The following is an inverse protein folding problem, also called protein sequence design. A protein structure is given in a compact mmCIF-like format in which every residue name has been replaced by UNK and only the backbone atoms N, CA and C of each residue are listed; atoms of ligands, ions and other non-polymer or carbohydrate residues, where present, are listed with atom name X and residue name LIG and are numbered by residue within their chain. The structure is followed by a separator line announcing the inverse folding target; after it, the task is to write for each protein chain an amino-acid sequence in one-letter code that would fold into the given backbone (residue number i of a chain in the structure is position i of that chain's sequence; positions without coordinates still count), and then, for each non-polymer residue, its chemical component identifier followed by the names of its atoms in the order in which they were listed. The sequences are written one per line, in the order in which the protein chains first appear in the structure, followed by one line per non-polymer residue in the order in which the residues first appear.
data_IF_611807806933
#
_entry.id   IF_611807806933
#
_cell.length_a   1.000
_cell.length_b   1.000
_cell.length_c   1.000
_cell.angle_alpha   90.00
_cell.angle_beta   90.00
_cell.angle_gamma   90.00
#
_symmetry.space_group_name_H-M   'P 1'
#
loop_
_entity.id
_entity.type
_entity.pdbx_description
1 polymer ?
#
# COMPACT_ATOMS: atom_id res chain seq x y z
N UNK A 1 -43.31 -26.52 36.12
CA UNK A 1 -42.73 -26.87 35.00
C UNK A 1 -41.74 -24.97 34.59
N UNK A 2 -40.74 -25.03 35.02
CA UNK A 2 -39.49 -24.06 34.83
C UNK A 2 -38.71 -23.69 33.64
N UNK A 3 -39.40 -23.07 32.54
CA UNK A 3 -38.73 -23.06 31.28
C UNK A 3 -38.20 -22.30 31.33
N UNK A 4 -36.72 -22.79 31.09
CA UNK A 4 -35.52 -21.55 31.49
C UNK A 4 -35.07 -21.76 30.31
N UNK A 5 -35.58 -20.12 29.55
CA UNK A 5 -34.64 -20.00 28.39
C UNK A 5 -33.37 -19.49 28.86
N UNK A 6 -32.59 -20.26 28.02
CA UNK A 6 -30.35 -19.98 27.84
C UNK A 6 -30.80 -18.92 26.60
N UNK A 7 -30.67 -17.75 27.26
CA UNK A 7 -29.75 -16.68 26.43
C UNK A 7 -28.70 -17.00 26.14
N UNK A 8 -28.21 -17.33 24.87
CA UNK A 8 -26.85 -17.64 23.91
C UNK A 8 -26.47 -16.13 24.09
N UNK A 9 -26.01 -15.70 24.96
CA UNK A 9 -24.80 -14.77 24.36
C UNK A 9 -23.84 -14.71 23.63
N UNK A 10 -24.28 -14.48 22.74
CA UNK A 10 -23.03 -14.23 21.56
C UNK A 10 -22.07 -12.75 21.73
N UNK A 11 -21.31 -13.47 22.80
CA UNK A 11 -20.14 -12.31 22.81
C UNK A 11 -19.09 -11.96 21.72
N UNK A 12 -19.45 -10.91 20.93
CA UNK A 12 -18.58 -10.16 19.96
C UNK A 12 -17.09 -10.89 19.80
N UNK A 13 -16.38 -11.67 19.42
CA UNK A 13 -15.06 -11.95 19.12
C UNK A 13 -14.33 -10.64 18.94
N UNK A 14 -13.33 -10.20 20.39
CA UNK A 14 -12.35 -9.54 20.46
C UNK A 14 -11.52 -9.56 18.95
N UNK A 15 -11.27 -8.81 18.33
CA UNK A 15 -10.52 -8.90 17.44
C UNK A 15 -8.99 -7.58 17.30
N UNK A 16 -8.31 -8.56 18.41
CA UNK A 16 -6.89 -7.88 18.44
C UNK A 16 -6.22 -6.75 17.10
N UNK A 17 -6.25 -7.88 16.19
CA UNK A 17 -5.61 -7.18 15.07
C UNK A 17 -6.05 -5.84 14.54
N UNK A 18 -7.48 -5.76 14.77
CA UNK A 18 -8.20 -4.62 14.14
C UNK A 18 -8.49 -3.36 15.61
N UNK A 19 -7.45 -3.71 16.58
CA UNK A 19 -7.57 -2.06 17.69
C UNK A 19 -6.29 -1.94 17.18
N UNK A 20 -6.14 -0.36 17.19
CA UNK A 20 -4.71 0.68 16.41
C UNK A 20 -4.23 0.98 18.12
N UNK A 21 -4.64 0.08 19.15
CA UNK A 21 -3.97 0.59 20.30
C UNK A 21 -2.85 -0.46 20.37
N UNK A 22 -3.25 -1.69 20.15
CA UNK A 22 -2.23 -2.81 20.25
C UNK A 22 -0.72 -2.74 19.31
N UNK A 23 0.19 -3.18 20.39
CA UNK A 23 1.51 -2.83 19.68
C UNK A 23 1.30 -3.56 17.67
N UNK A 24 1.90 -3.13 16.87
CA UNK A 24 1.89 -3.69 15.71
C UNK A 24 2.06 -4.83 15.42
N UNK A 25 3.34 -5.53 16.17
CA UNK A 25 3.90 -7.18 15.93
C UNK A 25 3.03 -7.73 16.60
N UNK A 26 2.14 -7.24 17.67
CA UNK A 26 0.91 -7.93 18.08
C UNK A 26 -0.09 -8.50 17.08
N UNK A 27 -0.42 -6.89 16.74
CA UNK A 27 -1.65 -7.21 15.59
C UNK A 27 -1.24 -8.14 14.46
N UNK A 28 0.24 -8.46 14.14
CA UNK A 28 0.23 -8.96 12.67
C UNK A 28 0.23 -10.38 13.45
N UNK A 29 0.85 -10.62 14.25
CA UNK A 29 0.47 -12.36 15.15
C UNK A 29 -0.82 -12.58 14.95
N UNK A 30 -1.88 -11.91 15.69
CA UNK A 30 -2.93 -11.93 15.50
C UNK A 30 -3.42 -12.55 14.61
N UNK A 31 -3.45 -11.58 13.12
CA UNK A 31 -3.79 -11.49 12.07
C UNK A 31 -3.56 -12.62 11.06
N UNK A 32 -1.85 -13.24 11.30
CA UNK A 32 -1.43 -13.99 10.67
C UNK A 32 -1.59 -15.33 11.27
N UNK A 33 -2.19 -15.54 12.75
CA UNK A 33 -2.89 -17.03 13.04
C UNK A 33 -4.15 -16.88 12.81
N UNK A 34 -5.01 -15.95 12.16
CA UNK A 34 -6.74 -15.94 11.83
C UNK A 34 -6.79 -16.52 10.03
N UNK A 35 -5.48 -16.07 9.57
CA UNK A 35 -5.58 -16.24 8.13
C UNK A 35 -5.06 -17.77 7.70
N UNK A 36 -6.39 -18.08 6.74
CA UNK A 36 -5.71 -18.85 5.74
C UNK A 36 -5.13 -19.88 5.00
N UNK A 37 -4.46 -20.49 4.16
CA UNK A 37 -3.12 -20.57 3.14
C UNK A 37 -3.62 -19.66 2.22
N UNK A 38 -4.38 -19.95 1.76
CA UNK A 38 -5.20 -19.08 0.69
C UNK A 38 -5.32 -17.22 0.85
N UNK A 39 -5.26 -17.09 1.71
CA UNK A 39 -5.07 -15.76 2.45
C UNK A 39 -4.19 -15.13 2.61
N UNK A 40 -2.71 -16.29 2.98
CA UNK A 40 -1.54 -15.90 2.80
C UNK A 40 -1.28 -15.45 1.68
N UNK A 41 -1.31 -16.65 0.36
CA UNK A 41 -0.87 -16.33 -1.23
C UNK A 41 -1.51 -15.47 -1.27
N UNK A 42 -2.88 -14.83 -1.09
CA UNK A 42 -3.36 -13.94 -1.96
C UNK A 42 -2.39 -12.63 -1.55
N UNK A 43 -2.05 -12.25 -0.58
CA UNK A 43 -1.24 -10.92 0.22
C UNK A 43 0.12 -11.03 -0.16
N UNK A 44 0.51 -12.31 -0.63
CA UNK A 44 2.13 -12.27 -1.23
C UNK A 44 2.00 -11.83 -2.81
N UNK A 45 0.39 -11.66 -3.62
CA UNK A 45 0.40 -11.46 -4.95
C UNK A 45 0.12 -9.89 -5.16
N UNK A 46 0.94 -9.82 -6.34
CA UNK A 46 0.61 -8.39 -6.48
C UNK A 46 -0.07 -8.41 -8.15
N UNK A 47 -1.21 -7.67 -8.46
CA UNK A 47 -1.32 -7.71 -10.38
C UNK A 47 -1.71 -6.62 -10.83
N UNK A 48 -1.50 -6.12 -11.78
CA UNK A 48 -1.61 -4.99 -12.60
C UNK A 48 -3.37 -4.87 -12.39
N UNK A 49 -3.33 -3.78 -12.90
CA UNK A 49 -4.74 -2.85 -12.82
C UNK A 49 -6.15 -3.50 -13.76
N UNK A 50 -5.86 -3.80 -15.15
CA UNK A 50 -6.41 -4.38 -16.31
C UNK A 50 -6.59 -5.84 -16.05
N UNK A 51 -6.09 -6.53 -15.22
CA UNK A 51 -6.40 -7.98 -14.74
C UNK A 51 -7.32 -7.48 -13.08
N UNK A 52 -7.41 -6.37 -12.75
CA UNK A 52 -8.31 -6.47 -11.28
C UNK A 52 -9.85 -5.67 -11.44
N UNK A 53 -10.15 -6.74 -10.75
CA UNK A 53 -11.51 -6.63 -10.32
C UNK A 53 -12.61 -6.67 -9.14
N UNK A 54 -13.46 -6.01 -9.03
CA UNK A 54 -13.94 -6.21 -7.53
C UNK A 54 -13.80 -7.90 -6.81
N UNK A 55 -14.75 -8.37 -7.39
CA UNK A 55 -14.52 -9.50 -7.71
C UNK A 55 -13.10 -10.72 -7.74
N UNK A 56 -11.98 -10.37 -8.71
CA UNK A 56 -10.75 -11.14 -8.72
C UNK A 56 -10.21 -11.04 -6.80
N UNK A 57 -9.87 -9.26 -6.91
CA UNK A 57 -9.74 -9.05 -5.34
C UNK A 57 -10.05 -9.58 -3.94
N UNK A 58 -12.01 -10.00 -4.11
CA UNK A 58 -12.04 -10.51 -3.34
C UNK A 58 -12.35 -12.06 -3.28
N UNK A 59 -11.99 -12.58 -4.29
CA UNK A 59 -12.26 -14.00 -4.12
C UNK A 59 -10.66 -14.86 -3.88
N UNK A 60 -9.42 -14.20 -4.48
CA UNK A 60 -8.18 -14.33 -4.33
C UNK A 60 -7.19 -13.33 -3.29
N UNK A 61 -8.26 -12.61 -2.17
CA UNK A 61 -7.53 -12.28 -1.14
C UNK A 61 -6.62 -11.15 -1.34
N UNK A 62 -6.47 -10.67 -2.36
CA UNK A 62 -5.66 -9.63 -2.93
C UNK A 62 -4.69 -9.21 -2.25
N UNK A 63 -3.46 -9.05 -1.95
CA UNK A 63 -2.61 -8.11 -0.98
C UNK A 63 -1.83 -6.82 -1.78
N UNK A 64 -1.85 -6.50 -3.13
CA UNK A 64 -1.83 -5.45 -3.95
C UNK A 64 -2.07 -5.89 -5.32
N UNK A 65 -2.39 -4.51 -5.86
CA UNK A 65 -2.32 -4.36 -7.33
C UNK A 65 -1.72 -2.92 -7.42
N UNK A 66 -0.85 -3.01 -8.76
CA UNK A 66 -0.33 -2.15 -9.31
C UNK A 66 -0.83 -1.79 -10.78
N UNK A 67 -0.70 0.02 -10.84
CA UNK A 67 -0.84 0.64 -12.19
C UNK A 67 0.54 0.49 -12.94
N UNK A 68 1.12 -0.35 -13.91
CA UNK A 68 2.06 -0.26 -14.74
C UNK A 68 1.77 1.13 -15.58
N UNK A 69 3.14 1.11 -16.06
CA UNK A 69 3.24 2.70 -17.65
C UNK A 69 1.98 2.66 -18.14
N UNK A 70 1.66 3.41 -18.08
CA UNK A 70 -0.09 4.24 -18.90
C UNK A 70 -0.97 2.93 -18.88
N UNK A 71 -1.14 2.23 -17.62
CA UNK A 71 -2.30 1.58 -17.22
C UNK A 71 -2.88 2.92 -16.65
N UNK A 72 -3.99 3.25 -17.09
CA UNK A 72 -4.70 4.05 -16.21
C UNK A 72 -6.36 3.88 -16.39
N UNK A 73 -7.20 4.75 -15.59
CA UNK A 73 -8.59 4.14 -15.49
C UNK A 73 -9.53 4.11 -17.26
N UNK A 74 -8.97 5.49 -17.40
CA UNK A 74 -9.47 5.92 -18.89
C UNK A 74 -8.49 7.22 -19.70
N UNK A 75 -8.71 7.79 -20.30
CA UNK A 75 -7.85 8.21 -21.06
C UNK A 75 -8.38 9.61 -20.52
N UNK A 76 -7.29 10.66 -20.06
CA UNK A 76 -7.29 11.64 -19.64
C UNK A 76 -7.96 11.47 -18.36
N UNK A 77 -7.94 10.77 -17.41
CA UNK A 77 -8.40 10.55 -16.25
C UNK A 77 -8.17 11.74 -15.19
N UNK A 78 -8.87 12.38 -14.61
CA UNK A 78 -9.17 13.49 -13.71
C UNK A 78 -8.66 12.50 -12.18
N UNK A 79 -8.04 13.07 -11.01
CA UNK A 79 -7.66 12.64 -9.64
C UNK A 79 -8.86 12.21 -9.47
N UNK A 80 -10.05 12.55 -9.64
CA UNK A 80 -11.37 11.51 -8.62
C UNK A 80 -11.46 10.27 -9.68
N UNK A 81 -11.47 10.03 -10.85
CA UNK A 81 -11.04 8.90 -11.12
C UNK A 81 -10.59 7.70 -10.81
N UNK A 82 -9.10 8.13 -10.56
CA UNK A 82 -8.58 7.77 -10.07
C UNK A 82 -8.60 6.91 -8.43
N UNK A 83 -9.23 8.18 -8.10
CA UNK A 83 -9.63 7.45 -6.11
C UNK A 83 -10.88 6.64 -6.08
N UNK A 84 -11.47 6.84 -7.33
CA UNK A 84 -12.85 6.10 -7.14
C UNK A 84 -12.41 4.77 -7.65
N UNK A 85 -11.74 4.67 -8.86
CA UNK A 85 -11.18 3.21 -9.00
C UNK A 85 -10.47 2.40 -7.96
N UNK A 86 -9.95 3.33 -7.10
CA UNK A 86 -8.62 2.56 -5.95
C UNK A 86 -9.52 2.45 -4.68
N UNK A 87 -10.73 3.06 -4.70
CA UNK A 87 -12.14 3.01 -3.64
C UNK A 87 -12.80 2.12 -3.64
N UNK A 88 -12.72 1.34 -4.88
CA UNK A 88 -13.52 0.66 -5.21
C UNK A 88 -13.07 -0.75 -4.75
N UNK A 89 -11.98 -0.92 -5.54
CA UNK A 89 -10.79 -1.91 -5.07
C UNK A 89 -10.61 -2.00 -3.44
N UNK A 90 -10.67 -1.30 -2.85
CA UNK A 90 -10.19 -1.28 -1.39
C UNK A 90 -11.78 -1.44 -0.86
N UNK A 91 -12.93 -1.40 -1.40
CA UNK A 91 -14.03 -1.96 -0.57
C UNK A 91 -14.33 -3.06 -0.52
N UNK A 92 -13.68 -3.33 -1.98
CA UNK A 92 -13.36 -5.02 -2.36
C UNK A 92 -13.15 -5.72 -1.01
N UNK A 93 -11.68 -5.45 -0.90
CA UNK A 93 -10.77 -6.07 0.01
C UNK A 93 -11.47 -5.97 1.43
N UNK A 94 -11.63 -4.79 1.66
CA UNK A 94 -12.39 -4.67 3.39
C UNK A 94 -13.53 -5.58 3.56
N UNK A 95 -14.79 -6.04 2.06
CA UNK A 95 -15.68 -6.72 2.78
C UNK A 95 -15.21 -8.34 2.49
N UNK A 96 -14.12 -8.92 2.17
CA UNK A 96 -13.31 -9.98 2.97
C UNK A 96 -13.53 -10.66 4.08
N UNK A 97 -13.63 -12.03 4.65
CA UNK A 97 -13.62 -12.18 5.71
C UNK A 97 -12.76 -11.67 7.11
N UNK A 98 -11.44 -11.18 6.66
CA UNK A 98 -10.78 -10.58 7.63
C UNK A 98 -10.61 -8.91 7.28
N UNK A 99 -11.19 -8.59 6.24
CA UNK A 99 -11.39 -6.85 5.73
C UNK A 99 -9.87 -6.53 5.50
N UNK A 100 -9.03 -7.09 5.28
CA UNK A 100 -7.47 -6.54 5.01
C UNK A 100 -7.32 -5.33 4.13
N UNK A 101 -6.57 -4.87 4.19
CA UNK A 101 -7.19 -3.44 3.05
C UNK A 101 -5.86 -3.95 1.82
N UNK A 102 -5.90 -3.74 0.63
CA UNK A 102 -5.07 -4.00 -0.54
C UNK A 102 -3.81 -2.72 -0.52
N UNK A 103 -2.56 -3.21 -1.06
CA UNK A 103 -1.53 -1.82 -1.05
C UNK A 103 -2.07 -1.53 -2.52
N UNK A 104 -1.66 -0.48 -3.08
CA UNK A 104 -1.98 0.17 -4.04
C UNK A 104 -0.54 0.75 -4.93
N UNK A 105 -0.07 0.10 -5.78
CA UNK A 105 1.28 0.79 -6.27
C UNK A 105 1.02 1.61 -8.05
N UNK A 106 1.77 2.50 -8.31
CA UNK A 106 2.32 3.39 -9.15
C UNK A 106 3.56 3.64 -9.08
N UNK A 107 4.05 3.51 -10.28
CA UNK A 107 5.57 4.18 -11.34
C UNK A 107 5.65 5.84 -10.97
N UNK A 108 5.64 6.29 -9.96
CA UNK A 108 5.45 7.97 -9.48
C UNK A 108 6.93 8.18 -9.67
N UNK A 109 7.88 8.37 -11.00
CA UNK A 109 9.54 8.33 -10.97
C UNK A 109 10.11 9.23 -11.04
N UNK A 110 8.77 10.25 -11.55
CA UNK A 110 9.43 11.52 -12.03
C UNK A 110 8.08 12.82 -11.30
N UNK A 111 7.10 12.99 -10.92
CA UNK A 111 5.92 13.33 -10.41
C UNK A 111 5.37 12.06 -10.61
N UNK A 112 3.93 12.20 -10.41
CA UNK A 112 2.83 11.73 -10.96
C UNK A 112 2.34 11.26 -12.31
N UNK A 113 3.58 10.41 -12.95
CA UNK A 113 3.67 11.11 -14.55
C UNK A 113 2.75 9.54 -15.28
N UNK A 114 2.45 9.16 -14.40
CA UNK A 114 0.52 8.25 -15.32
C UNK A 114 -0.91 9.24 -14.85
N UNK A 115 -0.64 10.28 -14.86
CA UNK A 115 -1.75 11.16 -14.09
C UNK A 115 -1.95 12.02 -14.88
N UNK A 116 -2.79 12.47 -16.04
CA UNK A 116 -3.13 13.39 -16.91
C UNK A 116 -3.17 15.04 -15.91
N UNK A 117 -2.34 15.31 -16.55
CA UNK A 117 -1.65 16.86 -15.85
C UNK A 117 -1.22 16.81 -14.50
N UNK A 118 -0.36 15.96 -14.22
CA UNK A 118 0.22 16.19 -13.29
C UNK A 118 1.57 17.14 -13.59
N UNK A 119 2.63 17.45 -12.40
CA UNK A 119 3.17 18.17 -12.53
C UNK A 119 4.43 17.09 -13.18
N UNK A 120 5.05 17.29 -13.92
CA UNK A 120 6.35 16.38 -14.82
C UNK A 120 7.60 17.25 -13.97
N UNK A 121 8.71 16.27 -13.46
CA UNK A 121 9.57 16.13 -13.17
C UNK A 121 11.06 16.41 -13.83
N UNK A 122 12.18 16.54 -13.55
CA UNK A 122 13.55 16.28 -14.86
C UNK A 122 13.85 14.47 -14.34
N UNK A 123 13.88 13.61 -14.90
CA UNK A 123 14.39 12.41 -14.62
C UNK A 123 15.36 12.67 -13.66
N UNK A 124 15.99 11.52 -13.25
CA UNK A 124 16.76 11.25 -11.90
C UNK A 124 18.46 12.03 -12.52
N UNK A 125 18.64 11.47 -13.90
CA UNK A 125 19.82 12.12 -14.65
C UNK A 125 20.04 13.39 -14.66
N UNK A 126 18.49 14.18 -15.25
CA UNK A 126 18.82 15.76 -14.91
C UNK A 126 18.68 16.32 -13.50
N UNK A 127 18.02 15.71 -12.72
CA UNK A 127 18.42 16.10 -11.01
C UNK A 127 19.22 15.49 -10.44
N UNK A 128 20.33 14.70 -11.18
CA UNK A 128 21.45 14.54 -10.76
C UNK A 128 22.58 15.70 -11.20
N UNK A 129 22.55 16.37 -12.49
CA UNK A 129 23.24 17.17 -12.83
C UNK A 129 22.76 18.53 -12.49
N UNK A 130 22.04 19.02 -11.99
CA UNK A 130 22.00 20.08 -10.77
C UNK A 130 22.79 19.79 -9.32
N UNK A 131 23.22 18.79 -9.25
CA UNK A 131 24.01 19.58 -7.93
C UNK A 131 23.40 19.27 -7.00
N UNK A 132 22.19 19.51 -6.40
CA UNK A 132 21.59 19.81 -5.38
C UNK A 132 21.10 18.62 -4.81
N UNK A 133 21.85 18.30 -3.81
CA UNK A 133 21.10 17.25 -2.90
C UNK A 133 20.19 17.89 -1.31
N UNK A 134 19.13 17.98 -2.31
CA UNK A 134 18.35 18.80 -0.82
C UNK A 134 18.25 17.58 -0.27
N UNK A 135 18.15 18.17 1.01
CA UNK A 135 17.85 16.92 1.89
C UNK A 135 16.43 15.74 1.56
N UNK A 136 16.08 14.55 1.11
CA UNK A 136 15.32 14.14 0.67
C UNK A 136 13.92 14.70 0.58
N UNK A 137 13.51 15.32 1.90
CA UNK A 137 12.41 15.48 2.51
C UNK A 137 11.36 16.73 1.40
N UNK A 138 12.30 17.79 1.09
CA UNK A 138 11.44 18.35 0.33
C UNK A 138 10.51 17.91 -1.03
N UNK A 139 11.71 17.27 -1.59
CA UNK A 139 11.26 16.28 -3.05
C UNK A 139 10.41 15.92 -2.86
N UNK A 140 10.65 14.48 -1.83
CA UNK A 140 9.80 13.62 -1.57
C UNK A 140 8.65 14.29 -1.02
N UNK A 141 8.07 15.26 -0.48
CA UNK A 141 7.19 15.93 0.18
C UNK A 141 6.11 16.50 -0.88
N UNK A 142 6.77 16.94 -1.75
CA UNK A 142 5.94 17.29 -3.19
C UNK A 142 5.68 16.14 -3.73
N UNK A 143 6.28 15.01 -4.06
CA UNK A 143 5.69 13.90 -4.77
C UNK A 143 4.38 13.14 -3.84
N UNK A 144 4.84 13.28 -2.07
CA UNK A 144 3.80 12.88 -1.61
C UNK A 144 2.46 13.44 -1.62
N UNK A 145 2.46 14.33 -1.44
CA UNK A 145 1.60 15.35 -1.37
C UNK A 145 0.11 15.19 -2.86
N UNK A 146 1.76 14.70 -3.81
CA UNK A 146 0.63 14.36 -4.71
C UNK A 146 -0.02 13.31 -5.22
N UNK A 147 0.78 12.07 -4.86
CA UNK A 147 -0.01 10.62 -4.07
C UNK A 147 -0.97 10.58 -3.04
N UNK A 148 -0.71 11.28 -1.74
CA UNK A 148 -1.56 11.38 -1.01
C UNK A 148 -3.01 11.61 -1.91
N UNK A 149 -3.11 12.51 -2.46
CA UNK A 149 -4.42 13.26 -2.77
C UNK A 149 -5.15 12.60 -3.82
N UNK A 150 -4.46 11.28 -3.98
CA UNK A 150 -4.66 10.12 -5.28
C UNK A 150 -5.14 8.85 -4.26
N UNK A 151 -5.16 8.51 -2.91
CA UNK A 151 -4.83 7.54 -1.95
C UNK A 151 -3.92 6.19 -2.54
N UNK A 152 -2.78 6.34 -2.88
CA UNK A 152 -2.00 5.67 -3.51
C UNK A 152 -0.79 5.02 -2.50
N UNK A 153 -0.55 3.87 -2.27
CA UNK A 153 -0.35 3.63 -0.62
C UNK A 153 1.35 2.82 -1.02
N UNK A 154 2.03 2.76 -2.32
CA UNK A 154 3.13 2.35 -2.25
C UNK A 154 3.57 3.21 -3.55
N UNK A 155 4.96 3.15 -2.85
CA UNK A 155 5.73 4.00 -4.55
C UNK A 155 6.98 3.15 -5.11
N UNK A 156 6.98 2.87 -6.51
CA UNK A 156 8.21 2.58 -6.81
C UNK A 156 9.02 3.35 -7.51
N UNK A 157 9.87 4.12 -6.34
CA UNK A 157 10.95 4.93 -6.51
C UNK A 157 12.15 4.40 -5.33
N UNK A 158 13.46 3.87 -6.03
CA UNK A 158 14.33 3.38 -5.47
C UNK A 158 14.81 4.39 -4.29
N UNK A 159 14.71 4.09 -2.93
CA UNK A 159 15.47 4.38 -1.52
C UNK A 159 16.65 4.25 -2.04
N UNK A 160 17.28 3.33 -3.04
CA UNK A 160 18.90 2.96 -3.70
C UNK A 160 19.27 4.32 -4.38
N UNK A 161 18.89 4.97 -5.03
CA UNK A 161 19.48 5.84 -5.54
C UNK A 161 19.71 7.30 -5.35
N UNK A 162 19.29 8.03 -4.29
CA UNK A 162 19.66 9.32 -3.48
C UNK A 162 20.29 9.31 -2.59
N UNK A 163 21.10 8.21 -2.17
CA UNK A 163 21.80 8.66 -0.48
C UNK A 163 23.58 8.89 -1.48
N UNK A 164 23.39 10.24 -2.12
CA UNK A 164 24.69 10.65 -1.85
C UNK A 164 25.39 11.33 -0.95
N UNK A 165 26.04 10.08 -0.16
CA UNK A 165 26.80 10.78 1.03
C UNK A 165 26.03 10.45 2.25
N UNK A 166 26.19 9.29 3.23
CA UNK A 166 25.94 9.43 4.55
C UNK A 166 25.77 7.94 5.39
N UNK A 167 25.36 6.94 4.63
CA UNK A 167 25.72 5.69 4.78
C UNK A 167 25.90 4.81 3.98
N UNK A 168 27.19 3.91 4.36
CA UNK A 168 27.73 2.68 3.15
C UNK A 168 26.52 1.57 3.22
N UNK A 169 26.51 1.27 2.40
CA UNK A 169 25.49 -0.77 2.75
C UNK A 169 26.06 -1.38 3.89
N UNK A 170 27.40 -0.98 4.18
CA UNK A 170 27.83 -1.73 5.20
C UNK A 170 27.31 -1.29 6.90
N UNK A 171 26.74 -0.27 7.18
CA UNK A 171 26.25 0.52 8.19
C UNK A 171 25.00 0.06 8.40
N UNK A 172 24.14 -0.56 7.24
CA UNK A 172 23.07 -1.16 7.51
C UNK A 172 23.02 -2.62 7.81
N UNK A 173 24.01 -3.24 7.39
CA UNK A 173 24.38 -4.86 7.82
C UNK A 173 25.03 -4.76 9.45
N UNK A 174 25.89 -3.42 9.99
CA UNK A 174 26.02 -3.66 11.28
C UNK A 174 24.54 -3.22 12.34
N UNK A 175 23.63 -2.56 11.82
CA UNK A 175 22.46 -2.09 12.20
C UNK A 175 21.57 -3.28 12.14
N UNK A 176 21.52 -4.13 11.59
CA UNK A 176 20.81 -5.48 11.37
C UNK A 176 21.50 -6.61 12.32
N UNK A 177 22.42 -6.81 12.54
CA UNK A 177 23.44 -7.73 13.25
C UNK A 177 22.96 -7.12 14.57
N UNK A 178 22.38 -5.70 15.30
CA UNK A 178 22.52 -5.04 16.86
C UNK A 178 20.89 -6.07 17.05
N UNK A 179 19.88 -6.14 16.51
CA UNK A 179 18.24 -6.26 16.90
C UNK A 179 17.75 -7.45 17.19
N UNK A 180 19.10 -8.60 17.48
CA UNK A 180 19.22 -10.04 18.02
C UNK A 180 19.21 -9.80 19.27
#
# INVERSE_FOLDING_TARGET
MLLQCWLSLTEAEYLKYKDPKQPLNARIKDLMKRMTLEEKIGQMVQIDVYNATADVVKKTFLGSILSGGGHVPKPQATAVDWVNMVNDFQKAALSTRLGIPIIYGIDAVHGNNNVYKATIFPHNIGLGATRFCTTDEEWCAAVEVLLLVLVLQWRLVLRWFFCCGGSSATDEEERMKNEE
#
